data_IF_494258391974
#
_entry.id   IF_494258391974
#
_cell.length_a   1.000
_cell.length_b   1.000
_cell.length_c   1.000
_cell.angle_alpha   90.00
_cell.angle_beta   90.00
_cell.angle_gamma   90.00
#
_symmetry.space_group_name_H-M   'P 1'
#
loop_
_entity.id
_entity.type
_entity.pdbx_description
1 polymer ?
#
# COMPACT_ATOMS: atom_id res chain seq x y z
N UNK A 1 73.78 53.24 41.48
CA UNK A 1 72.40 53.71 40.76
C UNK A 1 72.30 52.08 40.26
N UNK A 2 71.81 51.04 40.70
CA UNK A 2 71.37 49.77 40.00
C UNK A 2 70.09 49.90 39.28
N UNK A 3 69.73 49.74 38.41
CA UNK A 3 68.35 49.74 37.45
C UNK A 3 67.56 48.60 38.12
N UNK A 4 66.41 48.76 38.37
CA UNK A 4 65.92 47.00 38.72
C UNK A 4 65.16 46.05 37.83
N UNK A 5 65.41 44.87 38.21
CA UNK A 5 65.33 44.06 37.01
C UNK A 5 64.03 43.94 36.19
N UNK A 6 63.91 43.66 35.51
CA UNK A 6 62.64 43.76 33.31
C UNK A 6 61.61 43.16 34.38
N UNK A 7 60.87 43.21 34.29
CA UNK A 7 59.54 42.82 34.96
C UNK A 7 58.99 41.32 33.75
N UNK A 8 59.24 40.04 34.28
CA UNK A 8 59.60 39.12 33.26
C UNK A 8 57.91 39.17 32.56
N UNK A 9 58.10 39.00 31.39
CA UNK A 9 56.94 38.75 30.34
C UNK A 9 55.41 37.54 31.16
N UNK A 10 54.22 37.55 30.69
CA UNK A 10 53.67 37.17 31.10
C UNK A 10 53.36 35.67 30.66
N UNK A 11 53.57 34.98 31.92
CA UNK A 11 53.57 33.34 31.63
C UNK A 11 52.03 33.23 30.79
N UNK A 12 52.04 32.95 29.53
CA UNK A 12 51.00 32.26 29.13
C UNK A 12 50.58 30.79 29.35
N UNK A 13 49.78 30.76 30.41
CA UNK A 13 49.45 29.44 30.55
C UNK A 13 48.51 28.78 29.43
N UNK A 14 48.91 27.81 28.92
CA UNK A 14 47.78 27.04 27.57
C UNK A 14 46.82 26.41 28.51
N UNK A 15 45.56 27.17 27.69
CA UNK A 15 44.56 26.94 27.98
C UNK A 15 43.88 25.62 28.02
N UNK A 16 44.59 24.33 28.69
CA UNK A 16 44.49 22.74 28.74
C UNK A 16 42.87 22.66 28.44
N UNK A 17 41.86 22.69 27.35
CA UNK A 17 40.64 22.41 27.24
C UNK A 17 39.96 21.16 27.50
N UNK A 18 39.23 21.51 28.68
CA UNK A 18 39.08 20.23 29.72
C UNK A 18 38.10 18.95 28.29
N UNK A 19 38.21 17.78 27.88
CA UNK A 19 37.74 16.92 26.82
C UNK A 19 36.62 16.96 27.40
N UNK A 20 35.62 17.16 25.75
CA UNK A 20 34.43 17.12 26.00
C UNK A 20 33.65 15.75 26.61
N UNK A 21 32.92 15.83 27.71
CA UNK A 21 31.75 14.72 28.19
C UNK A 21 31.43 13.60 26.25
N UNK A 22 31.85 12.47 26.45
CA UNK A 22 31.12 11.89 25.63
C UNK A 22 29.52 12.05 25.55
N UNK A 23 29.02 12.02 24.61
CA UNK A 23 27.11 11.76 24.68
C UNK A 23 26.80 10.34 24.77
N UNK A 24 25.59 10.53 26.29
CA UNK A 24 25.45 9.69 26.71
C UNK A 24 24.83 8.04 25.59
N UNK A 25 25.56 6.99 26.16
CA UNK A 25 25.10 5.98 24.94
C UNK A 25 23.28 5.96 24.77
N UNK A 26 22.94 6.09 25.98
CA UNK A 26 21.21 5.97 26.00
C UNK A 26 20.95 7.41 25.31
N UNK A 27 21.10 8.13 24.73
CA UNK A 27 20.71 9.68 24.22
C UNK A 27 20.86 8.86 22.67
N UNK A 28 21.67 8.19 22.09
CA UNK A 28 22.09 7.79 21.15
C UNK A 28 21.38 6.29 20.17
N UNK A 29 20.85 5.56 21.20
CA UNK A 29 20.11 4.85 21.53
C UNK A 29 18.97 5.58 21.31
N UNK A 30 18.43 6.35 22.07
CA UNK A 30 16.80 6.92 21.56
C UNK A 30 16.92 7.53 20.41
N UNK A 31 18.03 8.38 19.74
CA UNK A 31 18.28 9.11 18.94
C UNK A 31 17.84 7.73 17.40
N UNK A 32 18.66 6.75 17.50
CA UNK A 32 18.49 5.79 16.40
C UNK A 32 17.35 4.89 16.59
N UNK A 33 16.60 4.83 17.69
CA UNK A 33 15.33 3.75 17.45
C UNK A 33 14.39 4.75 17.08
N UNK A 34 14.14 6.23 17.41
CA UNK A 34 13.39 7.41 16.72
C UNK A 34 13.55 6.95 15.05
N UNK A 35 14.44 7.35 14.95
CA UNK A 35 15.27 7.79 13.69
C UNK A 35 14.48 5.92 12.69
N UNK A 36 14.92 5.08 13.19
CA UNK A 36 14.50 4.12 12.45
C UNK A 36 13.09 4.02 12.35
N UNK A 37 12.18 4.47 13.79
CA UNK A 37 10.90 4.10 14.06
C UNK A 37 10.28 4.99 12.70
N UNK A 38 10.51 6.21 12.19
CA UNK A 38 10.31 7.33 11.31
C UNK A 38 10.47 7.24 10.19
N UNK A 39 11.62 6.15 9.69
CA UNK A 39 12.09 5.97 8.78
C UNK A 39 11.24 4.21 8.07
N UNK A 40 10.87 3.50 8.87
CA UNK A 40 9.74 2.66 9.00
C UNK A 40 8.66 3.14 8.45
N UNK A 41 8.08 4.31 9.03
CA UNK A 41 6.87 4.77 8.21
C UNK A 41 6.83 5.03 7.41
N UNK A 42 7.50 4.79 6.16
CA UNK A 42 7.57 5.57 4.61
C UNK A 42 8.09 3.86 3.63
N UNK A 43 8.54 3.17 4.89
CA UNK A 43 8.71 1.70 3.90
C UNK A 43 7.41 0.60 3.81
N UNK A 44 7.64 -0.38 2.97
CA UNK A 44 6.56 -1.32 2.89
C UNK A 44 6.22 -1.89 4.31
N UNK A 45 5.01 -1.88 4.59
CA UNK A 45 4.17 -2.58 5.57
C UNK A 45 4.12 -4.17 5.36
N UNK A 46 3.67 -4.77 4.49
CA UNK A 46 2.59 -5.92 4.29
C UNK A 46 3.00 -6.02 2.49
N UNK A 47 3.07 -7.06 2.31
CA UNK A 47 3.00 -7.75 0.76
C UNK A 47 1.50 -8.95 0.83
N UNK A 48 0.55 -8.53 0.08
CA UNK A 48 -0.28 -9.45 0.36
C UNK A 48 -0.03 -9.52 -1.54
N UNK A 49 0.53 -10.86 -1.51
CA UNK A 49 0.95 -12.05 -2.75
C UNK A 49 1.98 -10.87 -3.31
N UNK A 50 1.66 -10.41 -4.47
CA UNK A 50 2.89 -9.33 -4.66
C UNK A 50 2.35 -8.14 -5.23
N UNK A 51 1.40 -7.64 -4.61
CA UNK A 51 1.29 -6.08 -4.30
C UNK A 51 1.33 -5.72 -2.60
N UNK A 52 2.65 -4.46 -2.83
CA UNK A 52 3.29 -4.20 -1.77
C UNK A 52 2.43 -3.23 -1.34
N UNK A 53 1.97 -3.14 0.31
CA UNK A 53 1.24 -1.68 0.83
C UNK A 53 2.33 -1.09 1.59
N UNK A 54 2.54 0.34 1.17
CA UNK A 54 3.41 0.77 2.22
C UNK A 54 2.48 1.49 3.65
N UNK A 55 3.56 1.96 4.37
CA UNK A 55 2.94 2.86 5.84
C UNK A 55 2.39 3.70 4.99
N UNK A 56 2.48 4.34 4.10
CA UNK A 56 2.12 5.53 4.19
C UNK A 56 0.37 5.13 3.56
N UNK A 57 0.18 4.14 3.79
CA UNK A 57 -1.02 4.11 2.52
C UNK A 57 -2.30 3.57 3.74
N UNK A 58 -1.76 3.49 4.90
CA UNK A 58 -2.23 3.13 6.17
C UNK A 58 -1.84 4.09 7.49
N UNK A 59 -1.23 3.95 8.42
CA UNK A 59 -1.16 4.70 9.67
C UNK A 59 -0.06 5.11 9.99
N UNK A 60 0.77 4.78 8.82
CA UNK A 60 1.94 5.12 8.84
C UNK A 60 2.29 6.73 9.21
N UNK A 61 1.10 7.30 8.43
CA UNK A 61 1.22 8.60 8.12
C UNK A 61 1.23 8.95 10.12
N UNK A 62 0.55 8.53 10.87
CA UNK A 62 0.64 8.70 12.83
C UNK A 62 2.01 8.17 13.40
N UNK A 63 2.57 7.17 12.83
CA UNK A 63 3.52 6.95 13.19
C UNK A 63 4.31 7.78 12.95
N UNK A 64 4.68 8.25 11.80
CA UNK A 64 5.65 9.42 11.16
C UNK A 64 5.52 10.56 11.99
N UNK A 65 4.11 11.16 12.09
CA UNK A 65 4.21 12.38 12.99
C UNK A 65 4.65 11.87 14.55
N UNK A 66 3.79 10.98 15.05
CA UNK A 66 4.45 10.35 16.82
C UNK A 66 6.32 10.28 16.42
N UNK A 67 6.65 9.55 16.17
CA UNK A 67 8.63 9.59 15.91
C UNK A 67 8.88 10.89 15.44
N UNK A 68 8.33 11.76 14.73
CA UNK A 68 9.12 13.02 14.66
C UNK A 68 9.04 13.99 15.78
N UNK A 69 7.78 14.09 16.41
CA UNK A 69 7.29 14.22 17.45
C UNK A 69 8.02 14.84 18.73
N UNK A 70 8.45 13.00 18.87
CA UNK A 70 9.41 12.25 20.19
C UNK A 70 10.84 12.78 19.82
N UNK A 71 11.10 12.96 18.59
CA UNK A 71 12.47 13.63 17.84
C UNK A 71 12.98 14.79 18.41
N UNK A 72 11.88 15.91 18.33
CA UNK A 72 11.80 16.70 18.40
C UNK A 72 11.62 17.76 19.87
N UNK A 73 10.97 17.11 20.48
CA UNK A 73 10.83 16.94 22.00
C UNK A 73 11.77 16.05 22.73
N UNK A 74 12.56 15.12 22.49
CA UNK A 74 13.95 14.62 22.91
C UNK A 74 15.05 15.86 22.65
N UNK A 75 15.25 16.73 21.48
CA UNK A 75 15.74 17.52 20.83
C UNK A 75 15.47 18.74 22.10
N UNK A 76 14.62 19.50 22.04
CA UNK A 76 14.25 20.21 22.88
C UNK A 76 14.42 19.90 24.82
N UNK A 77 14.49 18.54 24.98
CA UNK A 77 14.87 18.22 26.09
C UNK A 77 16.57 18.54 26.91
N UNK A 78 17.16 17.99 25.43
CA UNK A 78 18.94 18.00 25.69
C UNK A 78 18.96 19.22 25.94
N UNK A 79 18.57 20.68 25.82
CA UNK A 79 18.45 21.88 25.05
C UNK A 79 18.07 22.67 26.57
N UNK A 80 17.24 21.93 27.73
CA UNK A 80 16.18 22.88 28.05
C UNK A 80 17.08 22.70 29.51
N UNK A 81 17.32 22.92 30.52
CA UNK A 81 17.85 22.55 31.54
C UNK A 81 16.47 22.39 32.67
N UNK A 82 15.84 23.53 32.15
CA UNK A 82 14.65 23.80 33.69
C UNK A 82 13.59 22.56 33.19
N UNK A 83 13.03 22.42 31.73
CA UNK A 83 12.11 21.67 31.25
C UNK A 83 12.77 20.23 30.69
N UNK A 84 13.94 19.79 31.40
CA UNK A 84 14.32 18.66 30.35
C UNK A 84 13.42 17.48 30.77
N UNK A 85 12.35 17.54 32.33
CA UNK A 85 12.33 16.29 32.65
C UNK A 85 10.76 16.16 32.33
N UNK A 86 10.45 17.35 31.94
CA UNK A 86 8.69 17.53 31.22
C UNK A 86 8.90 17.14 29.91
N UNK A 87 9.63 17.53 29.20
CA UNK A 87 10.39 17.66 27.27
C UNK A 87 10.19 15.84 27.38
N UNK A 88 11.18 15.55 28.00
CA UNK A 88 12.09 13.91 28.14
C UNK A 88 10.41 13.19 28.27
N UNK A 89 9.58 13.62 29.26
CA UNK A 89 8.06 12.69 29.94
C UNK A 89 6.90 12.92 28.54
N UNK A 90 7.38 13.94 27.67
CA UNK A 90 6.27 14.07 26.23
C UNK A 90 7.19 12.91 25.26
N UNK A 91 8.38 13.58 25.39
CA UNK A 91 9.25 12.18 24.11
C UNK A 91 8.84 11.26 24.32
N UNK A 92 8.55 10.89 25.57
CA UNK A 92 8.16 9.19 25.87
C UNK A 92 7.02 8.71 25.69
N UNK A 93 5.92 9.85 25.78
CA UNK A 93 4.90 9.66 25.28
C UNK A 93 4.37 9.45 23.86
N UNK A 94 4.91 10.28 23.45
CA UNK A 94 4.91 10.45 22.14
C UNK A 94 5.51 8.78 20.96
N UNK A 95 6.27 8.47 21.52
CA UNK A 95 7.35 7.65 21.23
C UNK A 95 6.41 6.10 21.47
N UNK A 96 5.79 6.16 23.01
CA UNK A 96 5.08 5.17 23.06
C UNK A 96 3.53 4.81 22.10
N UNK A 97 3.13 5.84 22.00
CA UNK A 97 2.17 6.16 20.92
C UNK A 97 2.85 5.72 19.21
N UNK A 98 3.57 5.74 18.73
CA UNK A 98 4.23 5.25 18.10
C UNK A 98 4.46 3.64 17.92
N UNK A 99 5.10 3.24 18.89
CA UNK A 99 5.04 2.01 19.39
C UNK A 99 3.96 1.26 19.46
N UNK A 100 2.67 1.38 19.98
CA UNK A 100 1.32 1.17 20.28
C UNK A 100 0.66 0.86 18.84
N UNK A 101 1.23 2.04 17.53
CA UNK A 101 0.37 2.10 16.73
C UNK A 101 1.07 0.84 15.61
N UNK A 102 2.24 1.16 15.93
CA UNK A 102 3.19 -0.12 15.30
C UNK A 102 2.56 -1.52 15.64
N UNK A 103 2.38 -2.07 17.06
CA UNK A 103 2.41 -3.12 17.45
C UNK A 103 0.68 -3.68 17.07
N UNK A 104 0.02 -2.44 17.05
CA UNK A 104 -1.56 -2.82 16.55
C UNK A 104 -1.49 -3.62 15.32
N UNK A 105 -0.82 -2.57 14.55
CA UNK A 105 -0.95 -2.72 13.16
C UNK A 105 -0.11 -4.06 12.64
N UNK A 106 0.89 -4.42 13.48
CA UNK A 106 1.98 -5.90 13.29
C UNK A 106 0.54 -6.97 13.77
N UNK A 107 0.23 -6.89 14.96
CA UNK A 107 -0.70 -7.93 15.47
C UNK A 107 -1.71 -8.17 14.65
N UNK A 108 -2.88 -7.29 14.12
CA UNK A 108 -3.92 -6.81 13.16
C UNK A 108 -3.31 -7.59 11.54
N UNK A 109 -2.25 -7.47 11.35
CA UNK A 109 -1.61 -7.88 9.87
C UNK A 109 -1.36 -9.56 10.00
N UNK A 110 -0.33 -9.66 11.12
CA UNK A 110 -0.80 -11.19 11.55
C UNK A 110 -1.76 -11.80 12.18
N UNK A 111 -2.93 -11.62 12.36
CA UNK A 111 -4.27 -11.46 12.30
C UNK A 111 -4.71 -12.43 11.01
N UNK A 112 -4.65 -11.86 10.51
CA UNK A 112 -5.10 -11.25 8.49
C UNK A 112 -4.09 -13.12 7.76
N UNK A 113 -3.10 -12.92 8.36
CA UNK A 113 -2.14 -14.10 7.56
C UNK A 113 -2.76 -15.86 8.02
N UNK A 114 -3.34 -15.53 9.64
CA UNK A 114 -3.60 -16.55 10.19
C UNK A 114 -5.24 -16.86 9.88
N UNK A 115 -6.11 -15.87 9.40
CA UNK A 115 -6.98 -16.30 9.34
C UNK A 115 -7.62 -16.72 8.15
N UNK A 116 -6.33 -16.25 7.34
CA UNK A 116 -6.72 -17.06 5.44
C UNK A 116 -6.02 -18.35 5.07
N UNK A 117 -5.20 -19.14 6.30
CA UNK A 117 -4.60 -19.50 6.45
C UNK A 117 -5.09 -20.81 6.32
N UNK A 118 -6.49 -20.38 7.09
CA UNK A 118 -7.56 -21.49 7.85
C UNK A 118 -8.76 -21.75 6.89
N UNK A 119 -8.84 -20.84 5.54
CA UNK A 119 -10.07 -20.81 5.13
C UNK A 119 -9.95 -21.37 3.74
N UNK A 120 -8.94 -21.03 3.15
CA UNK A 120 -8.62 -20.89 1.51
C UNK A 120 -7.49 -22.28 1.06
N UNK A 121 -8.18 -23.41 1.05
CA UNK A 121 -7.06 -24.17 0.04
C UNK A 121 -7.03 -23.72 -1.12
N UNK A 122 -7.62 -23.24 -1.99
CA UNK A 122 -7.54 -22.64 -3.39
C UNK A 122 -7.14 -21.70 -3.65
N UNK A 123 -6.47 -20.54 -3.40
CA UNK A 123 -5.86 -19.64 -3.48
C UNK A 123 -4.67 -19.52 -2.39
N UNK A 124 -3.65 -19.32 -2.56
CA UNK A 124 -2.49 -19.89 -0.95
C UNK A 124 -2.02 -17.79 -1.08
N UNK A 125 -3.10 -17.69 -0.55
CA UNK A 125 -2.82 -15.58 -0.24
C UNK A 125 -2.03 -15.66 0.87
N UNK A 126 -0.58 -15.45 0.66
CA UNK A 126 0.12 -15.00 1.79
C UNK A 126 0.78 -13.50 1.91
N UNK A 127 0.16 -12.81 3.36
CA UNK A 127 0.24 -12.05 3.96
C UNK A 127 1.22 -11.87 4.74
N UNK A 128 2.37 -11.15 4.22
CA UNK A 128 3.51 -11.16 5.23
C UNK A 128 4.17 -9.69 5.62
N UNK A 129 4.35 -9.45 6.94
CA UNK A 129 4.99 -8.32 7.46
C UNK A 129 6.24 -8.13 7.19
N UNK A 130 6.40 -6.72 6.21
CA UNK A 130 7.51 -6.29 5.37
C UNK A 130 8.61 -5.34 6.31
N UNK A 131 10.00 -5.13 5.90
CA UNK A 131 10.78 -4.59 6.63
C UNK A 131 10.32 -3.37 7.59
N UNK A 132 9.27 -2.90 6.37
CA UNK A 132 8.98 -1.28 7.57
C UNK A 132 8.59 -1.56 8.56
N UNK A 133 7.68 -2.10 8.82
CA UNK A 133 6.98 -2.54 10.08
C UNK A 133 7.62 -3.15 11.02
N UNK A 134 8.43 -3.86 10.45
CA UNK A 134 9.62 -4.49 11.48
C UNK A 134 10.37 -3.51 12.34
N UNK A 135 10.83 -2.69 10.88
CA UNK A 135 12.28 -2.09 11.66
C UNK A 135 11.45 -1.03 12.13
N UNK A 136 10.61 -0.75 12.01
CA UNK A 136 9.42 0.42 12.81
C UNK A 136 8.90 0.01 14.12
N UNK A 137 8.66 -1.08 14.16
CA UNK A 137 8.17 -1.24 15.64
C UNK A 137 9.26 -1.62 16.55
N UNK A 138 10.51 -2.24 15.76
CA UNK A 138 11.98 -2.48 16.84
C UNK A 138 12.23 -1.16 17.07
N UNK A 139 12.41 -0.41 16.50
CA UNK A 139 13.01 1.27 16.34
C UNK A 139 11.69 2.00 17.34
N UNK A 140 10.71 1.81 17.01
CA UNK A 140 9.77 2.65 18.49
C UNK A 140 9.69 2.21 19.62
N UNK A 141 9.75 0.46 20.04
CA UNK A 141 10.22 -0.17 20.81
C UNK A 141 11.64 0.01 21.60
N UNK A 142 12.25 -0.01 20.80
CA UNK A 142 13.87 0.58 21.50
C UNK A 142 13.66 1.82 22.05
N UNK A 143 12.90 2.62 21.66
CA UNK A 143 13.35 4.17 21.87
C UNK A 143 12.34 4.73 23.35
N UNK A 144 11.29 4.37 23.06
CA UNK A 144 10.05 3.91 24.74
C UNK A 144 10.98 3.93 25.63
N UNK A 145 11.71 2.56 25.53
CA UNK A 145 12.49 2.06 26.28
C UNK A 145 13.61 2.99 27.24
N UNK A 146 14.26 3.91 26.05
CA UNK A 146 15.48 4.70 25.94
C UNK A 146 15.31 5.94 26.38
N UNK A 147 14.01 6.12 26.20
CA UNK A 147 13.26 7.38 26.57
C UNK A 147 13.14 7.39 27.98
N UNK A 148 11.83 6.18 28.36
CA UNK A 148 11.90 6.05 29.61
C UNK A 148 13.23 6.02 30.80
N UNK A 149 14.23 5.39 30.20
CA UNK A 149 15.61 5.76 31.21
C UNK A 149 16.11 7.05 31.20
N UNK A 150 16.08 7.96 30.09
CA UNK A 150 16.73 9.60 30.18
C UNK A 150 15.64 10.16 31.04
N UNK A 151 13.61 9.67 30.87
CA UNK A 151 13.38 10.18 31.74
C UNK A 151 13.62 10.14 33.67
N UNK A 152 14.00 8.79 34.08
CA UNK A 152 14.54 8.32 35.19
C UNK A 152 16.04 8.70 35.57
N UNK A 153 16.88 9.07 34.54
CA UNK A 153 17.96 10.01 34.54
C UNK A 153 18.03 11.14 35.07
N UNK A 154 17.06 11.93 34.55
CA UNK A 154 16.89 13.10 34.48
C UNK A 154 16.00 13.41 35.82
N UNK A 155 15.22 12.93 35.88
CA UNK A 155 14.79 13.05 37.78
C UNK A 155 15.90 12.72 38.66
N UNK A 156 16.58 11.80 38.62
CA UNK A 156 17.86 11.90 39.63
C UNK A 156 18.82 12.80 39.77
N UNK A 157 18.53 13.81 38.58
CA UNK A 157 19.65 15.47 37.89
C UNK A 157 21.13 14.77 37.38
N UNK A 158 20.68 13.69 36.97
CA UNK A 158 22.15 12.70 36.65
C UNK A 158 22.41 12.78 35.23
N UNK A 159 21.38 13.94 34.40
CA UNK A 159 21.49 13.60 32.88
C UNK A 159 22.15 14.82 32.40
N UNK A 160 22.34 15.77 32.28
CA UNK A 160 22.72 16.88 32.33
C UNK A 160 23.51 18.13 32.77
N UNK A 161 24.58 18.06 34.02
CA UNK A 161 24.62 19.48 34.78
C UNK A 161 25.65 20.17 33.76
N UNK A 162 26.49 19.58 32.75
CA UNK A 162 27.30 20.52 31.54
C UNK A 162 26.60 20.78 30.58
N UNK A 163 26.08 22.04 30.47
CA UNK A 163 25.80 22.30 29.02
C UNK A 163 26.13 21.57 27.86
N UNK A 164 25.35 21.25 26.70
CA UNK A 164 26.26 20.79 25.27
C UNK A 164 27.30 21.61 25.05
N UNK A 165 28.64 21.00 24.49
CA UNK A 165 29.17 21.68 24.08
C UNK A 165 28.18 22.70 22.70
N UNK A 166 28.70 23.83 22.67
CA UNK A 166 27.79 25.12 21.49
C UNK A 166 27.61 24.78 20.24
N UNK A 167 26.64 23.51 19.90
CA UNK A 167 26.64 23.22 18.39
C UNK A 167 25.51 24.33 18.24
N UNK A 168 26.30 25.29 17.78
CA UNK A 168 25.75 26.45 16.84
C UNK A 168 24.05 26.24 16.39
N UNK A 169 23.34 27.01 17.24
CA UNK A 169 21.54 26.64 16.79
C UNK A 169 21.45 26.36 15.42
N UNK A 170 22.11 27.01 14.32
CA UNK A 170 21.92 26.83 13.05
C UNK A 170 22.36 25.36 12.35
N UNK A 171 22.85 24.64 13.17
CA UNK A 171 23.04 22.97 12.27
C UNK A 171 21.92 22.46 12.63
N UNK A 172 21.09 22.04 13.82
CA UNK A 172 20.22 21.46 14.25
C UNK A 172 18.92 22.19 13.81
N UNK A 173 18.92 23.40 14.02
CA UNK A 173 17.92 24.35 13.11
C UNK A 173 17.62 23.74 12.13
N UNK A 174 18.53 23.53 11.23
CA UNK A 174 18.96 22.58 9.92
C UNK A 174 18.38 21.72 9.83
N UNK A 175 18.26 20.95 10.68
CA UNK A 175 18.24 19.03 11.32
C UNK A 175 16.28 19.26 10.92
N UNK A 176 16.25 20.00 12.14
CA UNK A 176 14.53 19.98 12.60
C UNK A 176 13.89 20.50 11.28
N UNK A 177 14.29 21.70 11.06
CA UNK A 177 13.37 22.49 9.46
C UNK A 177 13.45 20.66 8.65
N UNK A 178 14.47 19.97 8.23
CA UNK A 178 15.00 19.40 7.51
C UNK A 178 13.46 18.28 7.74
N UNK A 179 14.07 17.95 8.92
CA UNK A 179 12.69 16.45 9.58
C UNK A 179 11.14 17.17 9.48
N UNK A 180 11.06 18.47 9.67
CA UNK A 180 9.39 19.23 9.77
C UNK A 180 8.97 18.94 7.98
N UNK A 181 10.30 19.46 7.54
CA UNK A 181 9.54 19.84 5.80
C UNK A 181 9.25 18.53 5.37
N UNK A 182 10.08 17.54 5.40
CA UNK A 182 9.88 16.04 5.22
C UNK A 182 8.61 15.59 5.87
N UNK A 183 8.29 15.50 6.90
CA UNK A 183 7.42 15.07 7.17
C UNK A 183 5.67 15.78 6.94
N UNK A 184 5.88 17.64 6.39
CA UNK A 184 4.55 17.67 5.83
C UNK A 184 4.55 17.67 4.50
N UNK A 185 5.51 16.91 3.62
CA UNK A 185 6.00 16.60 2.58
C UNK A 185 5.45 15.25 2.15
N UNK A 186 5.47 14.57 3.53
CA UNK A 186 4.77 13.03 3.00
C UNK A 186 2.99 12.88 2.87
N UNK A 187 2.36 14.37 3.96
CA UNK A 187 0.95 14.37 3.99
C UNK A 187 0.51 14.92 3.41
N UNK A 188 -0.65 14.01 1.82
CA UNK A 188 -1.43 14.46 0.97
C UNK A 188 -1.61 15.72 0.87
N UNK A 189 -2.79 16.17 2.33
CA UNK A 189 -3.64 16.94 2.59
C UNK A 189 -3.23 18.71 2.53
N UNK A 190 -1.95 18.40 2.51
CA UNK A 190 -1.37 19.75 3.27
C UNK A 190 -0.49 20.30 1.83
N UNK A 191 -0.30 19.74 0.59
CA UNK A 191 0.58 20.54 -0.67
C UNK A 191 0.80 21.75 -0.12
N UNK A 192 0.16 22.62 -0.32
CA UNK A 192 -0.39 23.61 -0.16
C UNK A 192 0.73 24.99 0.98
N UNK A 193 0.45 24.43 1.88
CA UNK A 193 1.15 24.57 3.06
C UNK A 193 2.46 24.43 2.96
N UNK A 194 2.95 23.12 2.44
CA UNK A 194 4.24 22.82 2.51
C UNK A 194 5.20 23.12 1.44
N UNK A 195 4.63 23.80 0.47
CA UNK A 195 5.10 24.43 -0.61
C UNK A 195 5.25 25.78 -0.72
N UNK A 196 4.33 26.66 0.27
CA UNK A 196 4.80 27.53 1.28
C UNK A 196 6.05 27.90 1.55
N UNK A 197 5.69 26.44 2.83
CA UNK A 197 6.98 26.46 3.90
C UNK A 197 8.31 26.08 3.41
N UNK A 198 8.10 25.55 2.28
CA UNK A 198 9.53 24.93 1.58
C UNK A 198 10.33 26.37 0.77
N UNK A 199 9.14 27.09 0.06
CA UNK A 199 9.76 28.38 -0.58
C UNK A 199 10.04 29.50 0.42
N UNK A 200 9.48 29.34 1.55
CA UNK A 200 9.66 30.53 2.95
C UNK A 200 10.97 29.82 3.30
N UNK A 201 11.48 28.76 3.65
CA UNK A 201 12.44 28.31 4.19
C UNK A 201 13.91 28.32 3.28
N UNK A 202 13.52 28.15 1.81
CA UNK A 202 14.38 28.33 0.96
C UNK A 202 14.87 29.73 0.44
N UNK A 203 14.33 30.97 0.94
CA UNK A 203 13.85 32.21 0.52
C UNK A 203 15.06 32.90 1.74
N UNK A 204 14.27 32.07 3.13
CA UNK A 204 15.14 32.57 4.55
C UNK A 204 16.60 32.02 3.98
N UNK A 205 17.04 30.32 4.12
CA UNK A 205 18.52 29.71 3.51
C UNK A 205 18.89 30.90 2.58
N UNK A 206 18.68 31.00 1.50
CA UNK A 206 19.14 31.92 0.65
C UNK A 206 19.81 33.23 0.56
N UNK A 207 18.75 33.88 1.76
CA UNK A 207 19.25 35.14 2.88
C UNK A 207 20.32 35.27 3.55
N UNK A 208 20.54 34.14 3.81
CA UNK A 208 21.50 33.82 4.63
C UNK A 208 23.06 33.12 4.91
N UNK A 209 22.34 32.43 3.61
CA UNK A 209 23.68 31.48 3.43
C UNK A 209 25.08 32.08 2.29
N UNK A 210 24.66 33.57 2.01
CA UNK A 210 25.35 33.94 1.10
C UNK A 210 26.89 34.32 0.59
N UNK A 211 28.09 33.43 1.99
CA UNK A 211 29.25 33.72 1.98
C UNK A 211 29.92 32.85 1.77
N UNK A 212 29.54 31.59 1.74
CA UNK A 212 30.65 30.62 2.31
C UNK A 212 30.20 29.24 1.52
N UNK A 213 31.11 28.34 0.82
CA UNK A 213 31.30 27.76 0.03
C UNK A 213 31.10 26.53 0.00
N UNK A 214 31.15 25.90 1.46
CA UNK A 214 30.86 24.53 1.70
C UNK A 214 29.29 24.40 2.04
N UNK A 215 28.07 25.24 2.03
CA UNK A 215 26.83 24.52 2.34
C UNK A 215 26.15 24.07 1.14
N UNK A 216 27.04 23.51 0.06
CA UNK A 216 26.56 23.62 -1.29
C UNK A 216 25.92 21.52 -1.42
N UNK A 217 26.82 21.12 -0.80
CA UNK A 217 26.34 19.65 -0.74
C UNK A 217 24.75 19.10 0.57
N UNK A 218 25.04 19.82 1.48
CA UNK A 218 23.78 20.15 2.41
C UNK A 218 22.18 20.22 1.74
N UNK A 219 22.53 21.61 1.37
CA UNK A 219 21.53 21.97 0.72
C UNK A 219 20.92 21.46 -0.76
N UNK A 220 22.17 21.07 -1.59
CA UNK A 220 21.74 20.24 -2.48
C UNK A 220 21.14 18.53 -2.29
N UNK A 221 21.39 18.15 -1.04
CA UNK A 221 20.26 16.96 -0.27
C UNK A 221 19.07 17.04 -0.06
N UNK A 222 19.33 18.16 0.88
CA UNK A 222 18.03 18.47 1.17
C UNK A 222 16.80 19.10 0.21
N UNK A 223 17.37 19.80 -1.14
CA UNK A 223 16.42 20.69 -1.95
C UNK A 223 16.00 19.02 -3.25
N UNK A 224 17.15 18.15 -3.03
CA UNK A 224 16.85 16.88 -3.57
C UNK A 224 15.68 16.00 -3.15
N UNK A 225 15.58 15.99 -1.78
CA UNK A 225 14.84 15.07 -0.88
C UNK A 225 13.14 15.56 -1.01
N UNK A 226 13.33 17.18 -1.11
CA UNK A 226 12.38 18.33 -1.36
C UNK A 226 11.56 18.01 -2.71
N UNK A 227 12.20 17.75 -3.90
CA UNK A 227 12.27 17.40 -5.33
C UNK A 227 11.62 16.21 -5.88
N UNK A 228 12.02 15.27 -4.86
CA UNK A 228 11.76 13.80 -4.55
C UNK A 228 10.62 13.37 -3.81
N UNK A 229 10.22 14.38 -2.79
CA UNK A 229 9.14 14.61 -1.99
C UNK A 229 7.94 15.03 -2.57
N UNK A 230 8.18 15.98 -3.78
CA UNK A 230 7.03 16.63 -4.43
C UNK A 230 6.57 16.28 -5.48
N UNK A 231 7.40 15.37 -6.34
CA UNK A 231 7.02 14.01 -7.34
C UNK A 231 6.13 12.97 -6.92
N UNK A 232 6.28 12.58 -5.31
CA UNK A 232 5.41 11.77 -4.94
C UNK A 232 3.90 12.42 -4.62
N UNK A 233 3.91 13.05 -4.52
CA UNK A 233 2.90 14.28 -4.08
C UNK A 233 2.01 14.37 -5.20
N UNK A 234 2.37 15.29 -6.41
CA UNK A 234 1.75 15.17 -7.76
C UNK A 234 1.21 13.45 -8.10
N UNK A 235 2.14 12.23 -7.37
CA UNK A 235 1.26 11.08 -8.16
C UNK A 235 0.31 10.74 -7.23
N UNK A 236 0.08 10.90 -6.27
CA UNK A 236 -0.95 10.95 -4.76
C UNK A 236 -2.38 11.95 -4.91
N UNK A 237 -1.84 13.45 -5.52
CA UNK A 237 -2.65 13.76 -6.21
C UNK A 237 -3.55 13.34 -7.51
N UNK A 238 -2.66 12.57 -8.65
CA UNK A 238 -3.29 12.44 -9.48
C UNK A 238 -4.59 11.00 -9.38
N UNK A 239 -3.95 10.62 -8.17
CA UNK A 239 -4.60 9.19 -8.12
C UNK A 239 -6.17 9.54 -7.15
N UNK A 240 -5.87 10.29 -6.04
CA UNK A 240 -6.94 11.06 -5.75
C UNK A 240 -8.08 12.03 -6.17
N UNK A 241 -7.58 12.65 -7.28
CA UNK A 241 -8.73 13.18 -8.33
C UNK A 241 -9.54 12.69 -9.00
N UNK A 242 -9.16 11.47 -9.05
CA UNK A 242 -9.82 9.86 -9.83
C UNK A 242 -10.89 9.80 -9.17
N UNK A 243 -10.49 10.08 -7.47
CA UNK A 243 -11.68 9.11 -6.52
C UNK A 243 -12.72 10.02 -6.27
N UNK A 244 -12.42 11.47 -6.46
CA UNK A 244 -13.61 12.43 -6.16
C UNK A 244 -14.77 12.59 -6.90
N UNK A 245 -14.78 11.68 -7.75
CA UNK A 245 -15.83 12.25 -8.94
C UNK A 245 -16.93 10.87 -8.61
N UNK A 246 -16.89 9.90 -7.93
CA UNK A 246 -17.52 8.96 -7.59
C UNK A 246 -18.00 8.67 -6.16
N UNK A 247 -17.30 9.49 -5.65
CA UNK A 247 -17.65 9.35 -3.78
C UNK A 247 -18.58 10.27 -3.72
N UNK A 248 -20.01 9.75 -3.84
CA UNK A 248 -21.44 10.62 -3.97
C UNK A 248 -22.55 9.88 -4.36
N UNK A 249 -21.97 8.81 -5.40
CA UNK A 249 -23.25 8.15 -6.17
C UNK A 249 -23.38 7.29 -5.31
N UNK A 250 -24.64 6.72 -5.37
CA UNK A 250 -25.63 5.49 -4.63
C UNK A 250 -24.80 4.58 -5.59
N UNK A 251 -24.47 3.12 -4.62
CA UNK A 251 -23.83 2.09 -5.91
C UNK A 251 -24.78 1.64 -6.63
N UNK A 252 -26.30 1.63 -7.14
CA UNK A 252 -27.09 1.17 -7.75
C UNK A 252 -26.66 2.32 -8.74
N UNK A 253 -26.59 3.18 -8.97
CA UNK A 253 -26.16 4.32 -10.30
C UNK A 253 -25.31 4.12 -10.50
N UNK A 254 -24.03 3.61 -9.72
CA UNK A 254 -22.53 3.53 -10.85
C UNK A 254 -22.67 1.90 -10.92
N UNK A 255 -23.33 0.92 -10.27
CA UNK A 255 -23.81 -0.46 -11.30
C UNK A 255 -25.20 -0.64 -11.87
N UNK A 256 -25.45 0.68 -12.51
CA UNK A 256 -26.96 -0.02 -13.30
C UNK A 256 -26.68 -0.46 -14.33
N UNK A 257 -27.63 -1.13 -14.72
CA UNK A 257 -28.01 -2.03 -15.56
C UNK A 257 -27.63 -0.57 -17.02
N UNK A 258 -26.69 -1.15 -18.02
CA UNK A 258 -26.50 -0.98 -19.38
C UNK A 258 -25.43 0.78 -18.84
N UNK A 259 -24.87 0.67 -17.64
CA UNK A 259 -23.69 1.65 -17.64
C UNK A 259 -22.64 1.36 -18.32
N UNK A 260 -21.27 2.03 -18.53
CA UNK A 260 -20.65 1.72 -18.92
C UNK A 260 -19.19 0.93 -18.55
N UNK A 261 -18.46 0.06 -18.92
CA UNK A 261 -17.93 -0.83 -17.91
C UNK A 261 -16.62 -0.37 -17.58
N UNK A 262 -15.95 0.58 -18.78
CA UNK A 262 -15.41 1.43 -18.81
C UNK A 262 -15.22 2.90 -17.51
N UNK A 263 -16.47 3.19 -17.10
CA UNK A 263 -16.37 3.82 -16.02
C UNK A 263 -16.35 3.25 -14.76
N UNK A 264 -16.39 2.05 -14.55
CA UNK A 264 -16.18 1.09 -13.56
C UNK A 264 -14.49 0.88 -13.36
N UNK A 265 -13.81 1.40 -12.34
CA UNK A 265 -12.84 1.03 -12.29
C UNK A 265 -12.27 0.00 -11.37
N UNK A 266 -11.03 -0.93 -11.17
CA UNK A 266 -11.16 -1.89 -10.45
C UNK A 266 -11.19 -2.05 -8.95
N UNK A 267 -11.07 -0.57 -8.67
CA UNK A 267 -11.72 -0.29 -7.15
C UNK A 267 -12.42 0.85 -7.11
N UNK A 268 -13.71 0.65 -7.15
CA UNK A 268 -14.58 1.91 -7.33
C UNK A 268 -15.33 2.14 -5.22
N UNK A 269 -15.45 3.39 -5.60
CA UNK A 269 -15.97 4.09 -3.89
C UNK A 269 -17.54 4.37 -4.63
N UNK A 270 -18.41 4.23 -3.56
CA UNK A 270 -19.74 4.08 -3.94
C UNK A 270 -20.59 4.71 -2.78
N UNK A 271 -21.70 5.10 -2.71
CA UNK A 271 -22.50 5.43 -1.52
C UNK A 271 -23.35 4.04 -1.01
N UNK A 272 -23.62 3.40 -0.31
CA UNK A 272 -24.75 2.36 -0.31
C UNK A 272 -25.33 2.40 1.67
N UNK A 273 -26.94 2.65 1.89
CA UNK A 273 -26.89 2.79 3.19
C UNK A 273 -26.65 3.89 3.61
N UNK A 274 -25.91 5.09 3.41
CA UNK A 274 -25.49 6.26 3.30
C UNK A 274 -24.23 6.22 3.79
N UNK A 275 -23.50 5.10 3.84
CA UNK A 275 -22.11 4.65 3.96
C UNK A 275 -21.42 4.60 2.45
N UNK A 276 -19.97 5.08 3.20
CA UNK A 276 -18.57 4.50 2.28
C UNK A 276 -18.77 3.35 1.78
N UNK A 277 -19.16 2.74 0.14
CA UNK A 277 -18.75 1.53 0.80
C UNK A 277 -17.91 1.03 -0.66
N UNK A 278 -16.82 0.02 -0.32
CA UNK A 278 -15.67 -0.23 -1.38
C UNK A 278 -16.19 -1.32 -2.21
N UNK A 279 -15.98 -1.31 -3.47
CA UNK A 279 -16.53 -2.45 -4.03
C UNK A 279 -15.53 -2.73 -4.52
N UNK A 280 -14.86 -3.99 -4.97
CA UNK A 280 -13.74 -4.65 -5.90
C UNK A 280 -14.61 -5.28 -6.73
N UNK A 281 -14.27 -4.96 -8.17
CA UNK A 281 -14.32 -5.77 -9.15
C UNK A 281 -13.10 -6.64 -9.40
N UNK A 282 -13.50 -8.34 -9.39
CA UNK A 282 -12.80 -9.32 -9.73
C UNK A 282 -12.92 -9.30 -11.34
N UNK A 283 -11.51 -9.34 -12.06
CA UNK A 283 -11.38 -9.51 -13.46
C UNK A 283 -10.97 -10.94 -13.91
N UNK A 284 -11.29 -11.07 -14.89
CA UNK A 284 -11.19 -12.97 -15.61
C UNK A 284 -10.83 -12.36 -16.78
N UNK A 285 -9.48 -12.48 -17.53
CA UNK A 285 -9.24 -12.29 -18.88
C UNK A 285 -10.11 -13.62 -19.80
N UNK A 286 -10.97 -13.57 -20.44
CA UNK A 286 -11.14 -14.55 -21.34
C UNK A 286 -10.33 -15.17 -22.24
N UNK A 287 -10.47 -16.61 -22.65
CA UNK A 287 -9.76 -17.15 -24.02
C UNK A 287 -9.83 -15.71 -24.97
N UNK A 288 -10.45 -15.76 -25.74
CA UNK A 288 -10.87 -14.42 -26.55
C UNK A 288 -9.87 -12.82 -26.37
N UNK A 289 -9.20 -13.20 -25.51
CA UNK A 289 -9.04 -11.83 -24.96
C UNK A 289 -9.59 -10.63 -23.94
N UNK A 290 -11.04 -10.77 -24.40
CA UNK A 290 -11.73 -10.38 -23.62
C UNK A 290 -11.70 -9.55 -21.95
N UNK A 291 -11.68 -9.02 -21.36
CA UNK A 291 -12.03 -9.03 -19.87
C UNK A 291 -13.25 -8.56 -19.56
N UNK A 292 -13.02 -10.07 -18.41
CA UNK A 292 -15.12 -9.89 -17.58
C UNK A 292 -14.63 -9.27 -16.21
N UNK A 293 -15.45 -8.25 -15.82
CA UNK A 293 -15.36 -7.66 -14.51
C UNK A 293 -17.15 -8.09 -13.93
N UNK A 294 -16.49 -8.91 -12.47
CA UNK A 294 -17.21 -8.95 -11.94
C UNK A 294 -17.69 -8.55 -10.46
N UNK A 295 -18.22 -8.01 -9.98
CA UNK A 295 -18.80 -7.55 -8.49
C UNK A 295 -20.14 -8.62 -7.80
N UNK A 296 -20.69 -8.00 -6.95
CA UNK A 296 -21.72 -8.07 -5.71
C UNK A 296 -23.60 -7.48 -6.18
N UNK A 297 -23.12 -6.57 -7.11
CA UNK A 297 -23.89 -5.41 -7.99
C UNK A 297 -24.34 -5.98 -9.71
N UNK A 298 -23.07 -6.65 -10.17
CA UNK A 298 -23.35 -7.66 -11.38
C UNK A 298 -22.15 -8.07 -12.26
N UNK A 299 -22.30 -7.76 -13.34
CA UNK A 299 -21.20 -7.95 -14.43
C UNK A 299 -20.77 -7.32 -15.52
N UNK A 300 -19.86 -7.36 -16.42
CA UNK A 300 -19.75 -6.74 -17.26
C UNK A 300 -18.19 -6.90 -18.32
N UNK A 301 -18.39 -7.12 -19.42
CA UNK A 301 -17.07 -6.88 -20.42
C UNK A 301 -16.67 -5.54 -20.33
N UNK A 302 -15.38 -5.63 -20.49
CA UNK A 302 -14.24 -4.30 -20.99
C UNK A 302 -14.71 -3.84 -22.17
N UNK A 303 -15.12 -2.35 -22.32
CA UNK A 303 -15.82 -1.71 -23.64
C UNK A 303 -17.14 -1.67 -23.62
N UNK A 304 -18.15 -2.96 -23.04
CA UNK A 304 -19.43 -3.07 -23.46
C UNK A 304 -19.89 -2.43 -22.35
N UNK A 305 -21.38 -3.11 -21.75
CA UNK A 305 -21.90 -2.45 -20.34
C UNK A 305 -22.26 -3.61 -19.49
N UNK A 306 -22.76 -2.45 -18.30
CA UNK A 306 -22.83 -3.50 -17.39
C UNK A 306 -24.01 -4.04 -16.55
N UNK A 307 -24.49 -5.74 -16.42
CA UNK A 307 -25.54 -6.12 -16.35
C UNK A 307 -25.99 -6.38 -14.59
N UNK A 308 -26.78 -6.12 -14.82
CA UNK A 308 -27.12 -6.46 -13.14
C UNK A 308 -28.58 -7.57 -13.27
N UNK A 309 -28.14 -8.05 -14.68
CA UNK A 309 -28.72 -9.70 -14.66
C UNK A 309 -28.09 -11.03 -14.27
N UNK A 310 -29.03 -12.12 -13.48
CA UNK A 310 -28.54 -13.31 -13.08
C UNK A 310 -27.14 -13.59 -13.11
N UNK A 311 -26.43 -14.50 -12.48
CA UNK A 311 -25.23 -15.24 -12.39
C UNK A 311 -24.12 -14.67 -13.67
N UNK A 312 -22.99 -14.11 -13.16
CA UNK A 312 -22.05 -13.77 -14.08
C UNK A 312 -21.31 -14.49 -15.25
N UNK A 313 -21.50 -14.65 -16.44
CA UNK A 313 -21.57 -15.69 -17.23
C UNK A 313 -19.55 -16.42 -17.24
N UNK A 314 -19.29 -16.83 -15.93
CA UNK A 314 -17.95 -16.93 -15.66
C UNK A 314 -17.38 -18.66 -16.95
N UNK A 315 -18.36 -19.10 -16.38
CA UNK A 315 -18.36 -20.20 -17.71
C UNK A 315 -17.94 -19.75 -19.24
N UNK A 316 -18.61 -18.55 -19.72
CA UNK A 316 -18.75 -17.73 -20.79
C UNK A 316 -16.48 -18.02 -21.20
N UNK A 317 -15.74 -17.27 -20.59
CA UNK A 317 -14.79 -16.70 -20.21
C UNK A 317 -13.73 -17.55 -20.65
N UNK A 318 -14.01 -18.89 -19.84
CA UNK A 318 -13.43 -20.33 -20.16
C UNK A 318 -13.87 -21.52 -21.01
N UNK A 319 -15.25 -21.01 -21.72
CA UNK A 319 -15.83 -21.68 -22.78
C UNK A 319 -14.95 -21.81 -23.69
N UNK A 320 -14.60 -22.79 -24.85
CA UNK A 320 -14.37 -23.17 -25.93
C UNK A 320 -16.21 -23.16 -27.37
N UNK A 321 -16.93 -22.58 -26.12
CA UNK A 321 -18.23 -22.93 -27.20
C UNK A 321 -18.17 -21.30 -28.29
N UNK A 322 -17.51 -21.85 -29.61
CA UNK A 322 -17.99 -20.82 -30.65
C UNK A 322 -19.51 -20.63 -30.87
N UNK A 323 -20.26 -21.10 -30.80
CA UNK A 323 -21.43 -21.25 -31.41
C UNK A 323 -23.03 -22.04 -30.64
N UNK A 324 -24.19 -21.92 -30.87
CA UNK A 324 -25.59 -21.94 -30.61
C UNK A 324 -25.40 -23.95 -30.66
N UNK A 325 -25.81 -24.66 -29.44
CA UNK A 325 -26.44 -25.62 -29.67
C UNK A 325 -27.08 -26.07 -30.51
N UNK A 326 -28.40 -24.69 -30.86
CA UNK A 326 -29.12 -25.26 -31.27
C UNK A 326 -28.74 -25.20 -33.28
N UNK A 327 -27.55 -24.61 -33.72
CA UNK A 327 -26.82 -24.80 -34.48
C UNK A 327 -25.71 -25.70 -34.71
N UNK A 328 -24.96 -26.21 -33.64
CA UNK A 328 -24.13 -27.55 -33.71
C UNK A 328 -24.81 -28.67 -34.46
N UNK A 329 -25.93 -29.20 -33.43
CA UNK A 329 -27.07 -29.55 -33.57
C UNK A 329 -28.47 -29.41 -34.46
N UNK A 330 -28.31 -28.35 -35.22
CA UNK A 330 -29.12 -28.26 -36.27
C UNK A 330 -29.65 -29.34 -37.26
N UNK A 331 -30.95 -29.83 -37.37
CA UNK A 331 -31.28 -31.00 -38.46
C UNK A 331 -30.53 -30.68 -39.74
N UNK A 332 -30.00 -31.76 -40.08
CA UNK A 332 -29.24 -32.26 -41.46
C UNK A 332 -27.44 -31.48 -41.47
N UNK A 333 -27.35 -31.35 -39.67
CA UNK A 333 -26.17 -31.28 -39.87
C UNK A 333 -25.20 -32.50 -40.08
N UNK A 334 -23.93 -32.39 -40.19
CA UNK A 334 -23.32 -33.57 -40.33
C UNK A 334 -22.56 -34.13 -39.17
N UNK A 335 -23.18 -35.20 -38.26
CA UNK A 335 -22.14 -35.86 -36.85
C UNK A 335 -20.93 -35.97 -37.27
N UNK A 336 -20.04 -35.03 -36.20
CA UNK A 336 -18.74 -35.50 -36.11
C UNK A 336 -18.29 -36.74 -35.09
N UNK A 337 -17.43 -37.04 -35.18
CA UNK A 337 -16.57 -38.34 -33.66
C UNK A 337 -16.84 -37.41 -32.69
N UNK A 338 -16.02 -36.11 -32.75
CA UNK A 338 -16.08 -35.82 -31.30
C UNK A 338 -16.96 -35.44 -30.55
N UNK A 339 -18.33 -35.44 -31.52
CA UNK A 339 -20.02 -35.78 -30.52
C UNK A 339 -19.73 -36.54 -29.35
N UNK A 340 -19.11 -37.86 -30.05
CA UNK A 340 -19.61 -39.15 -29.24
C UNK A 340 -19.11 -39.34 -27.84
N UNK A 341 -17.72 -38.95 -27.59
CA UNK A 341 -16.88 -38.96 -26.29
C UNK A 341 -16.24 -37.75 -25.60
N UNK A 342 -16.55 -36.38 -25.87
CA UNK A 342 -16.69 -35.24 -25.49
C UNK A 342 -17.70 -34.47 -25.31
N UNK A 343 -17.71 -33.67 -24.15
CA UNK A 343 -18.75 -32.67 -23.84
C UNK A 343 -18.81 -31.22 -24.70
N UNK A 344 -19.64 -31.58 -25.70
CA UNK A 344 -19.86 -30.32 -26.86
C UNK A 344 -20.24 -29.15 -26.23
N UNK A 345 -19.08 -28.39 -25.47
CA UNK A 345 -19.35 -26.74 -25.16
C UNK A 345 -20.15 -25.56 -26.07
N UNK A 346 -21.71 -25.02 -25.91
CA UNK A 346 -22.02 -24.72 -27.05
C UNK A 346 -23.09 -23.58 -26.25
N UNK A 347 -23.65 -22.38 -26.70
CA UNK A 347 -24.52 -21.61 -26.46
C UNK A 347 -25.68 -22.06 -26.24
N UNK A 348 -26.82 -21.89 -25.29
CA UNK A 348 -27.72 -22.17 -25.66
C UNK A 348 -28.78 -21.30 -25.66
N UNK A 349 -30.48 -21.17 -25.75
CA UNK A 349 -31.18 -20.44 -26.18
C UNK A 349 -31.11 -18.80 -25.80
N UNK A 350 -30.71 -18.54 -24.45
CA UNK A 350 -30.89 -17.43 -23.73
C UNK A 350 -29.42 -17.35 -23.87
N UNK A 351 -28.26 -17.49 -24.47
CA UNK A 351 -26.68 -17.32 -25.01
C UNK A 351 -26.00 -18.03 -23.90
N UNK A 352 -26.27 -18.65 -22.41
CA UNK A 352 -25.39 -19.00 -21.45
C UNK A 352 -24.64 -20.54 -22.02
N UNK A 353 -23.76 -20.67 -21.43
CA UNK A 353 -22.93 -21.84 -21.92
C UNK A 353 -23.69 -23.20 -21.51
N UNK A 354 -23.83 -23.98 -22.36
CA UNK A 354 -24.27 -25.06 -22.35
C UNK A 354 -24.00 -26.19 -22.50
N UNK A 355 -23.75 -27.28 -21.79
CA UNK A 355 -22.96 -28.35 -21.96
C UNK A 355 -23.63 -29.96 -22.73
N UNK A 356 -23.63 -30.11 -23.58
CA UNK A 356 -24.20 -31.19 -24.12
C UNK A 356 -23.74 -32.48 -24.53
N UNK A 357 -23.77 -33.19 -23.47
CA UNK A 357 -23.01 -34.98 -23.27
C UNK A 357 -23.89 -35.26 -24.88
N UNK A 358 -22.82 -36.31 -25.52
CA UNK A 358 -23.01 -37.07 -26.42
C UNK A 358 -22.45 -38.51 -26.16
N UNK A 359 -23.35 -39.76 -25.99
CA UNK A 359 -23.80 -41.24 -25.73
C UNK A 359 -22.95 -41.85 -26.56
N UNK A 360 -22.00 -42.68 -27.16
CA UNK A 360 -21.78 -43.40 -28.56
C UNK A 360 -22.28 -44.65 -28.50
N UNK A 361 -22.93 -44.98 -29.43
CA UNK A 361 -23.20 -46.69 -29.10
C UNK A 361 -23.10 -47.35 -30.58
N UNK A 362 -22.03 -48.33 -30.67
CA UNK A 362 -22.03 -49.19 -31.77
C UNK A 362 -22.87 -50.41 -31.75
N UNK A 363 -23.73 -50.05 -33.23
CA UNK A 363 -24.93 -50.61 -34.13
C UNK A 363 -24.90 -52.29 -34.23
N UNK A 364 -25.84 -53.34 -33.65
CA UNK A 364 -25.74 -54.55 -33.53
C UNK A 364 -25.59 -55.24 -34.99
N UNK A 365 -26.67 -54.21 -35.84
CA UNK A 365 -26.35 -54.96 -37.56
C UNK A 365 -25.96 -54.21 -38.55
N UNK A 366 -25.23 -53.13 -38.29
CA UNK A 366 -24.11 -52.50 -38.89
C UNK A 366 -23.25 -51.87 -38.44
N UNK A 367 -21.70 -51.55 -38.99
CA UNK A 367 -20.73 -51.03 -38.88
C UNK A 367 -20.41 -49.52 -38.25
N UNK A 368 -21.73 -49.24 -37.76
CA UNK A 368 -22.23 -47.22 -37.57
C UNK A 368 -21.88 -47.43 -36.14
N UNK A 369 -21.17 -46.00 -35.91
CA UNK A 369 -21.37 -45.42 -34.48
C UNK A 369 -22.31 -44.48 -34.36
N UNK A 370 -23.61 -44.83 -33.64
CA UNK A 370 -24.80 -44.03 -33.36
C UNK A 370 -23.89 -43.13 -32.21
N UNK A 371 -24.63 -41.63 -32.59
CA UNK A 371 -24.19 -40.53 -31.31
C UNK A 371 -25.87 -39.90 -30.71
N UNK A 372 -25.93 -39.69 -29.57
CA UNK A 372 -27.55 -39.79 -29.14
C UNK A 372 -27.39 -38.42 -28.01
N UNK A 373 -27.84 -37.22 -27.66
CA UNK A 373 -28.19 -36.78 -26.37
C UNK A 373 -29.53 -36.08 -26.58
N UNK A 374 -29.55 -35.06 -25.79
CA UNK A 374 -31.28 -34.47 -25.45
C UNK A 374 -31.49 -34.15 -26.30
N UNK A 375 -30.69 -33.41 -27.51
CA UNK A 375 -31.15 -32.45 -29.07
C UNK A 375 -31.58 -33.71 -30.06
N UNK A 376 -31.59 -34.80 -29.73
CA UNK A 376 -31.54 -35.72 -30.93
C UNK A 376 -30.64 -36.98 -31.34
N UNK A 377 -30.29 -37.29 -32.45
CA UNK A 377 -28.93 -38.22 -32.66
C UNK A 377 -28.48 -38.52 -33.85
N UNK A 378 -27.92 -39.43 -34.33
CA UNK A 378 -26.82 -39.09 -36.26
C UNK A 378 -26.26 -40.29 -35.85
N UNK A 379 -25.71 -41.19 -37.12
CA UNK A 379 -24.72 -41.99 -37.18
C UNK A 379 -23.08 -40.96 -37.19
N UNK A 380 -22.57 -41.35 -36.96
CA UNK A 380 -20.84 -40.79 -37.47
C UNK A 380 -20.67 -40.74 -39.08
N UNK A 381 -20.23 -38.85 -39.29
CA UNK A 381 -20.63 -38.98 -40.51
C UNK A 381 -21.99 -38.58 -41.70
N UNK A 382 -22.72 -39.04 -40.79
CA UNK A 382 -24.48 -38.86 -41.43
C UNK A 382 -24.85 -37.68 -41.06
N UNK A 383 -26.29 -37.59 -41.24
CA UNK A 383 -27.20 -36.25 -40.90
C UNK A 383 -27.34 -36.56 -39.03
N UNK A 384 -27.52 -35.47 -38.76
CA UNK A 384 -28.22 -35.39 -37.58
C UNK A 384 -29.66 -35.19 -37.40
N UNK A 385 -30.80 -35.61 -36.53
CA UNK A 385 -31.59 -35.46 -36.69
C UNK A 385 -32.54 -35.12 -35.36
N UNK A 386 -33.39 -34.03 -35.39
CA UNK A 386 -33.04 -32.83 -34.34
C UNK A 386 -34.90 -33.52 -33.81
N UNK A 387 -34.72 -33.44 -32.01
CA UNK A 387 -36.15 -34.10 -31.64
C UNK A 387 -36.85 -35.49 -31.87
N UNK A 388 -35.95 -36.22 -33.06
CA UNK A 388 -36.56 -37.57 -33.52
C UNK A 388 -36.37 -38.82 -32.25
N UNK A 389 -37.10 -39.78 -31.91
CA UNK A 389 -36.82 -40.96 -31.47
C UNK A 389 -35.70 -41.59 -32.41
N UNK A 390 -34.13 -42.14 -31.34
CA UNK A 390 -33.59 -42.80 -31.75
C UNK A 390 -33.78 -43.76 -32.87
N UNK A 391 -33.49 -44.33 -33.99
CA UNK A 391 -33.77 -46.13 -34.16
C UNK A 391 -32.84 -46.60 -33.00
N UNK A 392 -33.44 -47.67 -33.05
CA UNK A 392 -32.73 -49.17 -32.26
C UNK A 392 -31.30 -49.47 -32.93
N UNK A 393 -29.94 -48.84 -32.38
CA UNK A 393 -29.07 -49.65 -32.20
C UNK A 393 -28.74 -50.84 -31.00
#
# INVERSE_FOLDING_TARGET
>A
MTLPPPVGAPEIHDVQHAPRSPIPFTVLVAFVGLGSAFLGSFLPWAQVLFITINGTDGDGNITAVASAAALALLVGALRSGKRQVLLTSLASVAALAAAGTYIYDLSRISGFASDLGSSANIFNVSVTPQLGLLLGTVGAVVAVVSCLALVVAARRGGLIREPMPDWRSRDLAILVAATLAMTMAAVPRWWVVTAIAAVASGVLWMRWAAPRRLASAVGLMAFAGTLLAAGGAVGGALYQSAQHDSAGRECSEVFADGASVDDVSAVDTCVEDKKPSFVFNDSTTCKDGTVLYVNEHGWGYAGGKWSTADNAPRGRCNSNATESCANIFKNGATTETAWADDTVECFDATGDVAYEYGYSMGCFDSNKTQIINDLGWGYVGEQWHAGEQSPTC
#
